data_IF_890616829666
#
_entry.id   IF_890616829666
#
_cell.length_a   1.000
_cell.length_b   1.000
_cell.length_c   1.000
_cell.angle_alpha   90.00
_cell.angle_beta   90.00
_cell.angle_gamma   90.00
#
_symmetry.space_group_name_H-M   'P 1'
#
loop_
_entity.id
_entity.type
_entity.pdbx_description
1 polymer ?
#
# COMPACT_ATOMS: atom_id res chain seq x y z
N UNK A 1 -2.65 -2.24 -20.66
CA UNK A 1 -1.64 -1.69 -19.76
C UNK A 1 -1.69 -3.09 -18.50
N UNK A 2 -0.81 -3.26 -18.27
CA UNK A 2 -0.57 -4.30 -16.72
C UNK A 2 -0.74 -3.41 -15.66
N UNK A 3 -1.92 -2.97 -14.97
CA UNK A 3 -2.46 -2.51 -13.97
C UNK A 3 -1.74 -3.16 -12.70
N UNK A 4 -1.23 -2.02 -12.03
CA UNK A 4 -0.72 -3.09 -10.70
C UNK A 4 -1.51 -3.40 -9.71
N UNK A 5 -1.40 -3.98 -8.74
CA UNK A 5 -2.71 -4.36 -7.69
C UNK A 5 -2.74 -3.26 -6.96
N UNK A 6 -1.79 -2.90 -6.62
CA UNK A 6 -1.78 -1.92 -5.55
C UNK A 6 -2.16 -0.65 -6.26
N UNK A 7 -1.79 -0.26 -7.02
CA UNK A 7 -2.40 0.98 -8.04
C UNK A 7 -3.64 1.03 -8.30
N UNK A 8 -4.44 -0.36 -8.74
CA UNK A 8 -5.86 -0.42 -9.01
C UNK A 8 -6.55 -0.11 -8.12
N UNK A 9 -6.62 -0.47 -6.82
CA UNK A 9 -6.86 -0.65 -4.97
C UNK A 9 -6.92 1.42 -4.70
N UNK A 10 -5.40 1.97 -5.29
CA UNK A 10 -5.75 2.96 -4.54
C UNK A 10 -6.13 3.97 -4.91
N UNK A 11 -7.03 3.75 -6.77
CA UNK A 11 -7.16 4.50 -7.52
C UNK A 11 -8.55 4.12 -7.31
N UNK A 12 -9.43 3.19 -7.08
CA UNK A 12 -10.88 2.76 -6.59
C UNK A 12 -11.03 3.50 -5.49
N UNK A 13 -10.29 3.49 -4.12
CA UNK A 13 -10.77 4.31 -3.19
C UNK A 13 -10.53 5.78 -3.51
N UNK A 14 -9.93 6.14 -4.48
CA UNK A 14 -9.54 7.71 -4.38
C UNK A 14 -10.91 7.91 -5.44
N UNK A 15 -11.19 7.18 -6.57
CA UNK A 15 -12.47 7.54 -7.29
C UNK A 15 -13.65 7.53 -6.42
N UNK A 16 -13.82 6.65 -5.16
CA UNK A 16 -15.07 6.70 -4.15
C UNK A 16 -14.86 8.21 -3.49
N UNK A 17 -13.57 8.71 -3.14
CA UNK A 17 -13.67 9.86 -2.59
C UNK A 17 -14.02 11.40 -3.62
N UNK A 18 -14.27 10.71 -4.58
CA UNK A 18 -14.68 11.88 -6.20
C UNK A 18 -13.44 12.17 -6.54
N UNK A 19 -12.03 11.98 -6.46
CA UNK A 19 -11.18 12.08 -7.55
C UNK A 19 -11.35 10.46 -8.75
N UNK A 20 -10.99 11.36 -10.55
CA UNK A 20 -10.45 10.47 -11.50
C UNK A 20 -9.34 10.47 -11.27
N UNK A 21 -8.73 9.95 -12.81
CA UNK A 21 -7.62 9.24 -13.25
C UNK A 21 -6.85 10.54 -13.84
N UNK A 22 -7.37 11.60 -14.11
CA UNK A 22 -6.70 12.96 -14.60
C UNK A 22 -6.40 13.65 -13.64
N UNK A 23 -6.65 13.37 -12.20
CA UNK A 23 -6.68 13.93 -10.72
C UNK A 23 -5.26 13.45 -10.35
N UNK A 24 -4.58 12.25 -10.90
CA UNK A 24 -3.45 11.23 -10.30
C UNK A 24 -2.56 11.10 -11.06
N UNK A 25 -1.33 11.70 -10.71
CA UNK A 25 -0.21 11.51 -11.50
C UNK A 25 0.26 9.79 -10.84
N UNK A 26 1.21 9.33 -11.17
CA UNK A 26 1.42 7.87 -10.86
C UNK A 26 2.94 8.06 -10.99
N UNK A 27 3.75 7.73 -9.82
CA UNK A 27 5.13 8.17 -9.69
C UNK A 27 6.29 6.68 -10.43
N UNK A 28 5.30 5.73 -9.46
CA UNK A 28 5.85 4.08 -9.35
C UNK A 28 4.54 3.31 -10.66
N UNK A 29 5.18 2.52 -11.05
CA UNK A 29 6.32 2.05 -11.02
C UNK A 29 6.63 2.93 -12.46
N UNK A 30 7.88 2.58 -12.47
CA UNK A 30 8.84 3.96 -13.61
C UNK A 30 8.70 2.91 -14.90
N UNK A 31 7.91 3.56 -15.81
CA UNK A 31 7.18 2.70 -17.35
C UNK A 31 8.81 3.19 -17.80
N UNK A 32 9.40 4.36 -18.14
CA UNK A 32 10.85 4.17 -18.50
C UNK A 32 12.04 3.17 -18.59
N UNK A 33 11.94 2.24 -17.88
CA UNK A 33 12.47 1.14 -17.67
C UNK A 33 11.98 -0.03 -18.94
N UNK A 34 12.75 -0.42 -19.92
CA UNK A 34 12.52 -1.18 -20.64
C UNK A 34 12.60 -2.88 -20.33
N UNK A 35 12.63 -3.76 -21.69
CA UNK A 35 12.31 -5.10 -21.63
C UNK A 35 13.91 -5.78 -21.35
N UNK A 36 14.74 -4.81 -21.61
CA UNK A 36 16.22 -5.75 -21.54
C UNK A 36 16.45 -5.32 -20.02
N UNK A 37 15.62 -4.63 -18.80
CA UNK A 37 16.23 -4.38 -17.58
C UNK A 37 15.57 -5.29 -16.81
N UNK A 38 14.31 -5.73 -17.21
CA UNK A 38 13.50 -6.51 -17.03
C UNK A 38 14.18 -7.75 -16.08
N UNK A 39 15.20 -8.53 -17.05
CA UNK A 39 16.11 -9.60 -17.09
C UNK A 39 16.84 -9.50 -15.77
N UNK A 40 17.30 -8.31 -14.98
CA UNK A 40 17.92 -8.02 -14.04
C UNK A 40 16.96 -7.91 -12.80
N UNK A 41 15.95 -7.43 -13.01
CA UNK A 41 15.01 -7.09 -12.13
C UNK A 41 13.50 -8.19 -11.98
N UNK A 42 13.39 -8.81 -10.97
CA UNK A 42 11.95 -9.34 -11.01
C UNK A 42 10.95 -9.03 -11.02
N UNK A 43 10.23 -9.00 -12.52
CA UNK A 43 9.02 -8.45 -13.11
C UNK A 43 7.82 -7.73 -11.68
N UNK A 44 7.95 -8.54 -10.44
CA UNK A 44 7.07 -8.73 -9.66
C UNK A 44 7.36 -7.91 -8.54
N UNK A 45 8.68 -6.96 -8.56
CA UNK A 45 9.52 -6.60 -7.42
C UNK A 45 8.93 -4.40 -7.60
N UNK A 46 8.24 -4.60 -8.38
CA UNK A 46 8.28 -2.86 -9.06
C UNK A 46 7.20 -2.19 -7.76
N UNK A 47 7.70 -1.90 -6.71
CA UNK A 47 6.47 -0.96 -5.87
C UNK A 47 6.36 -1.76 -4.61
N UNK A 48 7.51 -2.29 -3.65
CA UNK A 48 7.70 -2.44 -2.42
C UNK A 48 8.43 -1.64 -1.48
N UNK A 49 8.50 -2.48 -0.08
CA UNK A 49 8.85 -1.52 1.10
C UNK A 49 10.58 -0.69 0.89
N UNK A 50 11.51 -1.55 0.32
CA UNK A 50 13.14 -1.13 -0.30
C UNK A 50 12.80 -0.14 -1.23
N UNK A 51 11.84 -0.08 -2.30
CA UNK A 51 12.43 1.08 -3.32
C UNK A 51 11.19 2.44 -2.42
N UNK A 52 10.61 2.28 -1.81
CA UNK A 52 9.76 3.11 -0.55
C UNK A 52 10.80 3.78 -0.27
N UNK A 53 11.69 2.97 0.79
CA UNK A 53 13.12 3.69 1.47
C UNK A 53 13.73 4.41 0.44
N UNK A 54 14.25 3.37 -0.78
CA UNK A 54 14.70 3.73 -1.84
C UNK A 54 14.51 5.31 -2.40
N UNK A 55 13.15 5.88 -2.55
CA UNK A 55 13.02 6.70 -2.97
C UNK A 55 12.62 8.03 -2.06
N UNK A 56 12.20 7.44 -0.51
CA UNK A 56 12.29 8.81 0.54
C UNK A 56 13.95 9.21 1.17
N UNK A 57 15.32 7.94 0.98
CA UNK A 57 16.12 8.47 0.51
C UNK A 57 16.99 9.21 -0.10
N UNK A 58 17.39 8.69 -1.23
CA UNK A 58 17.74 9.18 -2.11
C UNK A 58 16.66 10.84 -2.76
N UNK A 59 15.15 10.88 -2.80
CA UNK A 59 14.46 12.22 -2.50
C UNK A 59 14.40 12.60 -4.30
N UNK A 60 15.29 11.90 -4.94
CA UNK A 60 15.13 12.49 -6.23
C UNK A 60 13.90 12.76 -6.90
N UNK A 61 12.73 11.89 -7.25
CA UNK A 61 11.78 11.24 -7.54
C UNK A 61 10.63 11.91 -7.43
N UNK A 62 10.67 12.45 -6.12
CA UNK A 62 10.12 13.48 -4.99
C UNK A 62 9.99 14.47 -5.34
N UNK A 63 11.53 15.07 -5.37
CA UNK A 63 11.62 16.45 -5.78
C UNK A 63 11.48 17.03 -7.00
N UNK A 64 11.33 16.02 -8.06
CA UNK A 64 11.11 16.38 -9.52
C UNK A 64 9.59 16.14 -9.94
N UNK A 65 8.72 15.64 -9.08
CA UNK A 65 7.53 15.69 -8.98
C UNK A 65 7.16 16.95 -7.54
N UNK A 66 7.51 17.55 -7.00
CA UNK A 66 7.22 18.95 -6.43
C UNK A 66 7.39 19.74 -6.95
N UNK A 67 8.65 19.87 -8.32
CA UNK A 67 9.17 20.88 -9.54
C UNK A 67 8.12 21.47 -10.16
N UNK A 68 7.54 20.61 -10.47
CA UNK A 68 6.37 20.42 -11.79
C UNK A 68 5.25 20.80 -10.38
N UNK A 69 4.90 20.07 -9.84
CA UNK A 69 3.39 20.06 -9.07
C UNK A 69 3.29 20.49 -7.71
N UNK A 70 3.96 21.97 -7.34
CA UNK A 70 4.49 22.43 -6.18
C UNK A 70 2.86 22.41 -5.17
N UNK A 71 1.67 22.21 -5.87
CA UNK A 71 0.56 22.44 -5.09
C UNK A 71 0.08 21.26 -4.40
N UNK A 72 0.40 20.22 -5.12
CA UNK A 72 0.15 18.49 -5.62
C UNK A 72 0.63 18.28 -3.95
N UNK A 73 -0.21 16.83 -3.73
CA UNK A 73 0.49 16.01 -2.39
C UNK A 73 0.70 14.75 -3.07
N UNK A 74 1.53 14.50 -2.30
CA UNK A 74 1.95 12.71 -2.76
C UNK A 74 1.51 11.66 -1.72
N UNK A 75 0.83 10.55 -2.23
CA UNK A 75 0.71 9.41 -1.23
C UNK A 75 1.43 8.26 -1.29
N UNK A 76 1.77 7.82 -0.16
CA UNK A 76 2.91 6.72 -0.26
C UNK A 76 2.04 5.48 0.42
N UNK A 77 1.93 4.66 -0.31
CA UNK A 77 0.92 3.54 -0.49
C UNK A 77 1.76 2.29 0.07
N UNK A 78 2.01 1.49 1.20
CA UNK A 78 2.62 0.30 1.83
C UNK A 78 1.57 -0.32 2.21
N UNK A 79 1.89 -2.11 2.26
CA UNK A 79 1.58 -3.10 3.64
C UNK A 79 2.26 -3.23 3.94
N UNK A 80 2.05 -3.31 5.60
CA UNK A 80 3.08 -3.92 7.01
C UNK A 80 3.54 -5.22 6.77
N UNK A 81 2.37 -6.12 6.08
CA UNK A 81 2.82 -7.26 5.68
C UNK A 81 4.84 -8.01 4.84
N UNK A 82 4.65 -6.77 3.87
CA UNK A 82 6.01 -6.29 3.27
C UNK A 82 7.32 -5.87 4.26
N UNK A 83 7.10 -5.33 5.00
CA UNK A 83 8.04 -4.73 6.25
C UNK A 83 8.76 -5.60 7.31
N UNK A 84 9.70 -6.08 6.85
CA UNK A 84 10.61 -7.00 7.28
C UNK A 84 11.13 -6.54 8.95
N UNK A 85 11.30 -7.64 10.08
CA UNK A 85 11.43 -6.64 11.53
C UNK A 85 12.92 -6.30 11.47
N UNK A 86 13.78 -7.50 10.50
CA UNK A 86 14.86 -7.24 10.97
C UNK A 86 15.59 -6.34 9.83
N UNK A 87 14.89 -5.27 9.19
CA UNK A 87 15.65 -4.35 8.64
C UNK A 87 14.84 -2.92 8.66
N UNK A 88 13.79 -2.59 9.68
CA UNK A 88 13.15 -1.09 9.49
C UNK A 88 12.79 -0.99 11.03
N UNK A 89 11.81 -1.99 11.73
CA UNK A 89 11.21 -1.83 12.63
C UNK A 89 11.64 -2.73 14.08
N UNK A 90 12.98 -2.27 14.65
CA UNK A 90 13.23 -2.18 15.98
C UNK A 90 12.26 -3.59 16.53
N UNK A 91 11.24 -3.04 16.62
CA UNK A 91 10.05 -3.78 17.16
C UNK A 91 8.61 -3.87 16.75
N UNK A 92 8.36 -4.57 15.70
CA UNK A 92 6.97 -4.50 14.91
C UNK A 92 6.42 -5.08 16.25
N UNK A 93 5.25 -4.31 16.05
CA UNK A 93 3.90 -4.55 17.37
C UNK A 93 3.38 -5.96 17.04
N UNK A 94 3.17 -6.73 18.04
CA UNK A 94 2.85 -8.05 17.38
C UNK A 94 0.81 -7.54 17.68
N UNK A 95 0.49 -8.97 16.53
CA UNK A 95 -0.76 -8.68 16.69
C UNK A 95 -1.13 -9.82 17.82
N UNK A 96 -2.03 -9.40 18.57
CA UNK A 96 -3.03 -10.34 19.56
C UNK A 96 -3.53 -11.99 18.65
N UNK A 97 -2.92 -12.31 19.37
CA UNK A 97 -3.62 -13.80 19.23
C UNK A 97 -4.74 -14.33 19.50
N UNK A 98 -5.20 -13.33 20.48
CA UNK A 98 -6.78 -13.40 20.40
C UNK A 98 -7.86 -12.74 19.66
N UNK A 99 -8.78 -13.35 18.89
CA UNK A 99 -9.23 -12.19 17.63
C UNK A 99 -10.74 -11.46 18.21
N UNK A 100 -10.91 -11.47 19.75
CA UNK A 100 -12.22 -11.16 20.70
C UNK A 100 -11.34 -9.94 20.93
N UNK A 101 -9.79 -9.25 21.44
CA UNK A 101 -9.67 -8.58 21.80
C UNK A 101 -9.75 -7.14 20.53
N UNK A 102 -10.57 -6.88 20.69
CA UNK A 102 -10.69 -5.72 19.96
C UNK A 102 -10.09 -4.38 19.81
N UNK A 103 -10.28 -4.22 20.91
CA UNK A 103 -9.50 -2.59 21.64
C UNK A 103 -7.80 -3.25 21.24
N UNK A 104 -7.47 -4.32 21.31
CA UNK A 104 -5.57 -4.48 21.38
C UNK A 104 -5.64 -4.71 19.99
N UNK A 105 -6.22 -5.19 18.96
CA UNK A 105 -6.39 -5.40 17.77
C UNK A 105 -6.50 -4.24 17.41
N UNK A 106 -7.12 -2.95 17.81
CA UNK A 106 -6.98 -1.65 17.32
C UNK A 106 -5.66 -0.65 17.39
N UNK A 107 -5.47 -0.64 18.47
CA UNK A 107 -3.86 -0.52 19.28
C UNK A 107 -2.87 -0.79 18.47
N UNK A 108 -3.15 -2.26 18.20
CA UNK A 108 -1.65 -2.76 17.62
C UNK A 108 -2.18 -1.89 15.77
N UNK A 109 -3.20 -2.00 15.35
CA UNK A 109 -2.94 -1.15 14.32
C UNK A 109 -3.07 0.01 14.10
N UNK A 110 -3.26 0.69 15.01
CA UNK A 110 -2.56 2.45 15.43
C UNK A 110 -0.99 2.65 15.22
N UNK A 111 -0.68 1.87 16.15
CA UNK A 111 0.84 1.68 16.58
C UNK A 111 1.39 1.50 15.37
N UNK A 112 1.46 0.28 14.75
CA UNK A 112 1.70 -0.22 13.45
C UNK A 112 1.79 0.93 12.67
N UNK A 113 0.46 1.54 12.09
CA UNK A 113 0.70 2.80 11.14
C UNK A 113 1.73 3.59 11.49
N UNK A 114 1.58 3.98 12.85
CA UNK A 114 2.10 5.13 13.01
C UNK A 114 3.82 4.96 13.32
N UNK A 115 4.46 3.64 13.53
CA UNK A 115 5.68 3.23 13.57
C UNK A 115 6.35 3.42 12.03
N UNK A 116 5.50 3.13 11.22
CA UNK A 116 5.29 3.42 9.58
C UNK A 116 5.79 4.44 9.03
N UNK A 117 4.97 5.54 9.61
CA UNK A 117 4.90 6.87 9.35
C UNK A 117 6.22 7.65 9.68
N UNK A 118 6.19 6.90 10.76
CA UNK A 118 7.41 7.57 11.59
C UNK A 118 8.93 7.39 10.79
N UNK A 119 8.94 5.96 10.26
CA UNK A 119 10.20 5.54 9.74
C UNK A 119 10.69 6.41 8.57
N UNK A 120 8.90 6.44 7.51
CA UNK A 120 8.96 6.60 6.23
C UNK A 120 9.64 7.81 6.84
N UNK A 121 9.25 8.80 7.49
CA UNK A 121 9.71 10.28 7.91
C UNK A 121 11.31 10.97 8.31
N UNK A 122 11.52 9.56 9.01
CA UNK A 122 13.07 9.64 9.10
C UNK A 122 13.79 9.29 7.92
N UNK A 123 13.35 8.81 7.02
CA UNK A 123 14.11 8.63 5.87
C UNK A 123 13.94 9.55 5.00
N UNK A 124 12.47 10.45 5.15
CA UNK A 124 12.80 11.50 4.60
C UNK A 124 13.38 13.08 5.52
N UNK A 125 13.83 13.04 6.44
CA UNK A 125 14.34 13.56 7.05
C UNK A 125 13.68 14.55 7.38
N UNK A 126 12.22 14.30 7.71
CA UNK A 126 10.76 15.45 7.96
C UNK A 126 10.87 16.19 6.61
N UNK A 127 11.36 16.15 5.29
CA UNK A 127 10.88 16.72 4.68
C UNK A 127 9.45 17.27 3.99
N UNK A 128 8.64 17.51 3.00
CA UNK A 128 7.04 17.68 2.78
C UNK A 128 6.07 17.13 3.55
N UNK A 129 6.34 17.35 5.12
CA UNK A 129 5.79 17.28 5.86
C UNK A 129 4.22 17.58 5.99
N UNK A 130 3.64 18.40 4.94
CA UNK A 130 2.10 18.79 4.75
C UNK A 130 2.10 18.54 3.23
N UNK A 131 2.53 18.05 2.53
CA UNK A 131 2.54 17.38 0.89
C UNK A 131 2.35 16.14 0.76
N UNK A 132 2.67 14.90 1.49
CA UNK A 132 2.65 13.78 2.09
C UNK A 132 1.51 13.25 2.74
N UNK A 133 1.03 12.40 1.96
CA UNK A 133 -0.49 11.63 2.30
C UNK A 133 0.15 9.61 2.75
N UNK A 134 -0.66 9.32 3.43
CA UNK A 134 -0.04 7.87 4.08
C UNK A 134 -1.37 7.02 3.88
N UNK A 135 -0.66 5.57 2.66
CA UNK A 135 -1.80 4.88 2.69
C UNK A 135 -1.42 3.55 2.86
N UNK A 136 -1.78 3.58 4.55
CA UNK A 136 -0.97 2.36 5.01
C UNK A 136 -1.89 1.55 5.00
N UNK A 137 -1.51 -0.05 4.69
CA UNK A 137 -3.32 -1.64 4.76
C UNK A 137 -2.16 -1.87 6.01
N UNK A 138 -2.13 -2.51 6.93
CA UNK A 138 -1.96 -3.17 8.32
C UNK A 138 -2.01 -4.69 7.66
N UNK A 139 -1.12 -5.66 7.65
CA UNK A 139 -0.87 -6.50 7.02
C UNK A 139 -1.01 -6.52 5.47
N UNK A 140 -1.57 -7.01 4.68
CA UNK A 140 -1.88 -7.38 3.26
C UNK A 140 -2.64 -6.49 1.97
N UNK A 141 -2.97 -5.50 1.21
CA UNK A 141 -3.74 -5.03 0.50
C UNK A 141 -5.37 -5.76 0.37
N UNK A 142 -5.22 -6.76 0.78
CA UNK A 142 -6.47 -7.52 0.77
C UNK A 142 -7.36 -7.14 2.13
N UNK A 143 -6.67 -6.88 3.10
CA UNK A 143 -7.90 -6.39 3.99
C UNK A 143 -8.40 -5.07 3.69
N UNK A 144 -7.98 -4.19 3.06
CA UNK A 144 -8.52 -3.19 2.30
C UNK A 144 -10.12 -3.54 1.18
N UNK A 145 -9.72 -4.62 0.68
CA UNK A 145 -10.54 -4.91 -0.42
C UNK A 145 -11.86 -5.90 0.54
N UNK A 146 -11.49 -6.63 1.31
CA UNK A 146 -11.98 -7.35 2.67
C UNK A 146 -14.08 -6.48 2.33
N UNK A 147 -13.11 -4.92 2.97
CA UNK A 147 -13.94 -4.18 3.47
C UNK A 147 -15.26 -3.98 2.55
N UNK A 148 -15.24 -4.05 1.20
CA UNK A 148 -16.42 -3.98 0.21
C UNK A 148 -17.22 -5.43 0.59
N UNK A 149 -16.80 -6.76 0.82
CA UNK A 149 -17.50 -7.82 1.01
C UNK A 149 -17.79 -8.37 2.01
N UNK A 150 -17.21 -7.40 3.24
CA UNK A 150 -17.53 -8.09 4.98
C UNK A 150 -18.48 -6.72 5.67
N UNK A 151 -19.24 -7.21 6.44
CA UNK A 151 -19.72 -6.08 7.88
C UNK A 151 -18.14 -6.13 8.44
N UNK A 152 -17.67 -7.29 8.70
CA UNK A 152 -16.67 -7.10 10.19
C UNK A 152 -15.32 -6.39 9.80
N UNK A 153 -14.80 -6.33 10.96
CA UNK A 153 -13.47 -5.32 10.76
C UNK A 153 -12.56 -6.52 10.37
N UNK A 154 -11.86 -6.48 9.16
CA UNK A 154 -11.02 -7.22 8.66
C UNK A 154 -9.65 -7.37 9.04
N UNK A 155 -9.25 -6.38 10.10
CA UNK A 155 -8.47 -6.78 11.33
C UNK A 155 -8.31 -7.74 12.53
N UNK A 156 -9.51 -8.07 12.24
CA UNK A 156 -9.73 -9.85 12.68
C UNK A 156 -9.62 -10.84 11.92
N UNK A 157 -9.16 -11.16 10.23
CA UNK A 157 -8.73 -11.74 9.72
C UNK A 157 -7.01 -12.10 10.13
N UNK A 158 -7.22 -13.51 10.26
CA UNK A 158 -5.83 -13.87 10.42
C UNK A 158 -4.70 -13.95 9.43
N UNK A 159 -5.48 -14.31 7.95
CA UNK A 159 -4.96 -14.20 7.00
C UNK A 159 -6.21 -13.67 5.51
N UNK A 160 -5.89 -12.19 5.76
CA UNK A 160 -6.65 -11.68 4.88
C UNK A 160 -6.86 -12.13 3.23
N UNK A 161 -5.76 -12.44 2.43
CA UNK A 161 -6.08 -13.15 1.33
C UNK A 161 -6.34 -14.12 1.42
N UNK A 162 -6.34 -15.47 2.04
CA UNK A 162 -6.86 -16.52 2.19
C UNK A 162 -8.57 -16.17 2.24
N UNK A 163 -8.87 -15.40 3.24
CA UNK A 163 -10.52 -14.75 3.94
C UNK A 163 -10.77 -14.26 2.13
N UNK A 164 -10.27 -13.45 1.36
CA UNK A 164 -10.86 -12.54 0.68
C UNK A 164 -11.10 -13.96 -0.61
N UNK A 165 -10.03 -14.97 -1.00
CA UNK A 165 -10.05 -16.41 -2.01
C UNK A 165 -11.64 -16.57 -1.57
N UNK A 166 -11.93 -16.59 -0.30
CA UNK A 166 -13.24 -17.78 0.27
C UNK A 166 -14.12 -16.57 -0.11
N UNK A 167 -14.47 -15.50 0.03
CA UNK A 167 -15.47 -14.83 -0.12
C UNK A 167 -15.91 -14.58 -1.04
N UNK A 168 -15.06 -14.25 -2.80
CA UNK A 168 -14.76 -14.57 -3.83
C UNK A 168 -15.11 -15.62 -4.48
N UNK A 169 -14.66 -16.61 -3.84
CA UNK A 169 -15.37 -17.80 -4.86
C UNK A 169 -16.13 -18.32 -5.63
N UNK A 170 -16.23 -18.32 -6.31
CA UNK A 170 -17.18 -18.40 -7.69
C UNK A 170 -17.66 -16.99 -8.18
N UNK A 171 -16.96 -15.91 -7.71
CA UNK A 171 -17.44 -14.64 -8.74
C UNK A 171 -16.31 -14.11 -8.97
N UNK A 172 -15.04 -13.80 -8.76
CA UNK A 172 -14.10 -13.35 -9.33
C UNK A 172 -12.66 -14.08 -9.17
N UNK A 173 -11.28 -14.45 -9.63
CA UNK A 173 -10.18 -15.16 -9.67
C UNK A 173 -9.09 -14.06 -8.57
N UNK A 174 -9.53 -14.74 -6.91
CA UNK A 174 -8.04 -13.82 -6.75
C UNK A 174 -7.32 -13.93 -6.71
N UNK A 175 -5.86 -13.55 -6.88
CA UNK A 175 -4.59 -14.14 -7.67
C UNK A 175 -4.18 -13.60 -8.80
N UNK A 176 -4.99 -13.01 -9.92
CA UNK A 176 -5.15 -12.60 -11.01
C UNK A 176 -4.42 -11.42 -10.92
N UNK A 177 -3.30 -10.96 -11.06
CA UNK A 177 -2.97 -8.74 -10.77
C UNK A 177 -4.39 -8.55 -11.81
N UNK A 178 -5.04 -8.86 -12.81
CA UNK A 178 -5.67 -7.86 -13.62
C UNK A 178 -6.81 -8.05 -13.21
N UNK A 179 -7.69 -8.96 -11.97
CA UNK A 179 -8.47 -8.93 -11.32
C UNK A 179 -8.73 -7.80 -10.16
N UNK A 180 -7.49 -6.94 -9.55
CA UNK A 180 -7.46 -6.22 -8.72
C UNK A 180 -8.49 -4.59 -8.56
N UNK A 181 -8.54 -4.55 -10.50
CA UNK A 181 -9.43 -3.45 -10.49
C UNK A 181 -10.86 -4.25 -10.79
N UNK A 182 -11.32 -4.96 -10.84
CA UNK A 182 -12.64 -5.08 -11.07
C UNK A 182 -13.47 -5.28 -9.13
N UNK A 183 -12.29 -6.17 -8.42
CA UNK A 183 -12.97 -7.05 -7.11
C UNK A 183 -12.38 -6.02 -6.26
N UNK A 184 -12.14 -4.80 -6.36
CA UNK A 184 -11.89 -3.17 -5.56
C UNK A 184 -12.80 -2.41 -5.82
N UNK A 185 -13.55 -2.41 -6.93
CA UNK A 185 -14.76 -1.70 -7.03
C UNK A 185 -15.68 -1.82 -5.43
N UNK A 186 -16.67 -0.87 -4.92
CA UNK A 186 -17.60 -0.88 -4.47
C UNK A 186 -18.82 -1.67 -5.04
#
# INVERSE_FOLDING_TARGET
PKVQPRRAVLENILKGLGYDESDMIPIRPDLSMDETDKQFYNVDTFGGWEYVKKDCIERTKLDEFFAIADNQSIIIQVDTLEINQNQSLNQKPQKPNNPNYAQELKEYAQTLRQSVIDIINEWLQNHYQEKLLYAICIEEMESWILTIYTKKDTLHAANPKETLKYVLKGKLSVGDKRSYKEISKP
#
